data_IF_766199147829
#
_entry.id   IF_766199147829
#
_cell.length_a   1.000
_cell.length_b   1.000
_cell.length_c   1.000
_cell.angle_alpha   90.00
_cell.angle_beta   90.00
_cell.angle_gamma   90.00
#
_symmetry.space_group_name_H-M   'P 1'
#
loop_
_entity.id
_entity.type
_entity.pdbx_description
1 polymer ?
#
# COMPACT_ATOMS: atom_id res chain seq x y z
N UNK A 1 -5.48 21.57 6.79
CA UNK A 1 -5.02 22.11 5.41
C UNK A 1 -4.72 21.80 4.66
N UNK A 2 -3.86 20.36 4.82
CA UNK A 2 -3.08 19.42 4.01
C UNK A 2 -4.73 18.15 3.55
N UNK A 3 -5.22 17.90 4.38
CA UNK A 3 -6.22 16.82 4.68
C UNK A 3 -7.34 17.54 3.78
N UNK A 4 -7.97 18.56 3.90
CA UNK A 4 -9.11 18.91 2.69
C UNK A 4 -8.53 18.44 1.18
N UNK A 5 -7.23 18.73 1.05
CA UNK A 5 -6.70 19.13 -0.51
C UNK A 5 -6.94 17.64 -0.54
N UNK A 6 -7.04 16.77 -0.27
CA UNK A 6 -6.41 15.41 -0.44
C UNK A 6 -7.80 14.26 0.16
N UNK A 7 -8.34 14.76 1.12
CA UNK A 7 -9.76 14.76 1.10
C UNK A 7 -10.88 14.54 -0.25
N UNK A 8 -10.53 15.88 -0.56
CA UNK A 8 -11.37 16.38 -1.51
C UNK A 8 -11.04 16.00 -3.30
N UNK A 9 -10.00 14.99 -3.15
CA UNK A 9 -9.23 14.70 -4.47
C UNK A 9 -9.48 12.91 -4.17
N UNK A 10 -10.26 12.03 -3.01
CA UNK A 10 -10.34 10.91 -3.18
C UNK A 10 -9.35 10.11 -3.55
N UNK A 11 -7.93 10.12 -3.46
CA UNK A 11 -6.97 9.49 -4.41
C UNK A 11 -6.05 8.34 -3.54
N UNK A 12 -6.98 8.10 -2.47
CA UNK A 12 -7.01 7.09 -1.64
C UNK A 12 -8.18 6.36 -0.66
N UNK A 13 -9.13 6.76 -1.97
CA UNK A 13 -10.56 6.09 -1.40
C UNK A 13 -11.16 4.59 -1.10
N UNK A 14 -9.99 3.39 -2.04
CA UNK A 14 -10.61 2.41 -1.77
C UNK A 14 -8.40 1.70 -1.55
N UNK A 15 -8.05 1.94 -0.34
CA UNK A 15 -6.91 1.45 -0.37
C UNK A 15 -7.02 0.79 0.74
N UNK A 16 -5.85 0.12 1.42
CA UNK A 16 -5.77 -0.78 2.46
C UNK A 16 -4.20 -0.44 2.61
N UNK A 17 -3.61 -0.48 4.12
CA UNK A 17 -1.90 -0.66 4.15
C UNK A 17 -1.75 -1.78 5.13
N UNK A 18 -0.64 -2.76 4.93
CA UNK A 18 0.09 -3.37 5.81
C UNK A 18 1.22 -2.82 5.82
N UNK A 19 1.62 -2.70 7.30
CA UNK A 19 3.01 -2.01 7.41
C UNK A 19 3.44 -2.88 8.25
N UNK A 20 4.79 -2.60 8.77
CA UNK A 20 5.82 -3.40 9.15
C UNK A 20 6.72 -2.13 10.11
N UNK A 21 6.26 -2.65 11.64
CA UNK A 21 7.02 -1.27 12.62
C UNK A 21 8.07 -2.02 13.69
N UNK A 22 8.46 -2.75 12.77
CA UNK A 22 9.48 -3.66 13.82
C UNK A 22 10.58 -3.18 14.23
N UNK A 23 11.73 -2.22 13.52
CA UNK A 23 12.89 -2.01 13.65
C UNK A 23 12.68 -0.65 12.83
N UNK A 24 13.98 0.35 13.43
CA UNK A 24 14.52 1.06 12.69
C UNK A 24 14.40 2.51 12.27
N UNK A 25 15.34 3.53 12.10
CA UNK A 25 14.95 4.42 11.32
C UNK A 25 13.68 5.07 10.58
N UNK A 26 13.47 3.77 9.66
CA UNK A 26 11.95 3.89 9.12
C UNK A 26 10.99 3.79 9.58
N UNK A 27 10.94 3.23 11.09
CA UNK A 27 9.61 2.86 11.82
C UNK A 27 8.81 4.13 11.83
N UNK A 28 9.35 5.42 11.91
CA UNK A 28 8.16 6.30 12.40
C UNK A 28 7.44 6.77 10.79
N UNK A 29 8.35 6.92 9.14
CA UNK A 29 8.31 6.61 8.08
C UNK A 29 6.74 5.74 7.54
N UNK A 30 6.72 4.40 8.09
CA UNK A 30 6.01 3.35 8.38
C UNK A 30 4.65 3.61 9.01
N UNK A 31 4.96 4.19 10.72
CA UNK A 31 3.64 4.67 10.90
C UNK A 31 3.05 6.11 10.35
N UNK A 32 3.56 6.59 10.26
CA UNK A 32 3.28 8.24 9.92
C UNK A 32 2.05 7.87 8.44
N UNK A 33 2.95 6.52 7.45
CA UNK A 33 2.02 6.61 5.54
C UNK A 33 1.17 5.84 6.47
N UNK A 34 0.83 4.29 7.01
CA UNK A 34 0.42 4.03 7.73
C UNK A 34 -1.09 4.60 7.89
N UNK A 35 -0.91 5.70 9.38
CA UNK A 35 -2.17 6.39 9.76
C UNK A 35 -2.62 7.15 8.64
N UNK A 36 -1.57 7.57 7.97
CA UNK A 36 -2.22 8.48 6.57
C UNK A 36 -3.19 7.65 5.62
N UNK A 37 -2.56 6.63 4.64
CA UNK A 37 -3.17 5.94 4.00
C UNK A 37 -4.53 5.40 4.96
N UNK A 38 -4.52 4.99 6.24
CA UNK A 38 -5.94 4.57 7.27
C UNK A 38 -6.92 5.65 6.87
N UNK A 39 -6.82 6.78 7.36
CA UNK A 39 -7.68 8.35 7.33
C UNK A 39 -8.07 8.45 6.06
N UNK A 40 -7.27 8.38 5.36
CA UNK A 40 -7.68 9.09 3.71
C UNK A 40 -8.94 7.81 3.14
N UNK A 41 -8.79 6.50 3.58
CA UNK A 41 -9.61 5.95 3.42
C UNK A 41 -11.15 6.01 3.14
N UNK A 42 -11.67 5.21 2.54
CA UNK A 42 -13.03 4.97 2.71
C UNK A 42 -13.98 4.01 3.00
N UNK A 43 -15.25 4.25 3.63
CA UNK A 43 -15.93 3.09 3.83
C UNK A 43 -15.74 2.12 3.36
N UNK A 44 -15.87 0.95 3.98
CA UNK A 44 -15.68 0.36 4.89
C UNK A 44 -14.09 -0.16 5.42
N UNK A 45 -12.95 0.81 4.68
CA UNK A 45 -11.75 0.49 5.11
C UNK A 45 -11.05 1.54 5.56
N UNK A 46 -11.77 2.84 5.71
CA UNK A 46 -11.81 3.77 6.62
C UNK A 46 -11.06 3.28 8.05
N UNK A 47 -9.83 4.07 8.37
CA UNK A 47 -9.54 3.52 10.10
C UNK A 47 -8.76 2.47 10.13
N UNK A 48 -8.59 1.54 9.18
CA UNK A 48 -7.69 0.16 9.38
C UNK A 48 -6.57 0.12 8.88
N UNK A 49 -5.74 -1.03 9.50
CA UNK A 49 -4.15 -0.97 9.25
C UNK A 49 -4.17 -2.60 9.33
N UNK A 50 -3.39 -3.19 8.84
CA UNK A 50 -2.76 -4.54 8.55
C UNK A 50 -1.26 -4.63 9.15
N UNK A 51 -1.10 -5.61 10.49
CA UNK A 51 0.36 -5.42 10.72
C UNK A 51 0.75 -6.88 10.11
N UNK A 52 2.45 -6.36 9.58
CA UNK A 52 3.31 -7.10 9.08
C UNK A 52 3.34 -8.22 9.27
N UNK A 53 3.00 -9.35 9.08
CA UNK A 53 2.83 -10.85 10.09
C UNK A 53 2.61 -11.74 9.76
N UNK A 54 2.82 -13.22 9.28
CA UNK A 54 2.51 -14.44 8.83
C UNK A 54 1.17 -14.47 10.13
N UNK A 55 0.64 -14.30 10.95
CA UNK A 55 -0.49 -14.03 11.31
C UNK A 55 -1.25 -12.81 11.21
N UNK A 56 -1.61 -11.94 10.02
CA UNK A 56 -1.93 -10.61 9.97
C UNK A 56 -3.30 -10.30 10.99
N UNK A 57 -3.39 -9.06 10.90
CA UNK A 57 -4.97 -8.53 11.96
C UNK A 57 -4.45 -7.42 11.57
N UNK A 58 -6.79 -6.87 11.40
CA UNK A 58 -7.01 -5.65 11.10
C UNK A 58 -7.60 -5.24 12.22
N UNK A 59 -6.14 -4.15 12.24
CA UNK A 59 -6.60 -3.13 13.45
C UNK A 59 -7.42 -1.76 13.42
N UNK A 60 -8.37 -1.32 13.93
CA UNK A 60 -9.20 -0.23 13.44
C UNK A 60 -8.41 1.07 14.30
N UNK A 61 -7.61 2.29 13.63
CA UNK A 61 -7.48 3.18 14.46
C UNK A 61 -8.89 4.31 14.99
N UNK A 62 -9.88 3.81 14.45
CA UNK A 62 -10.66 5.04 14.47
C UNK A 62 -10.52 6.36 13.50
N UNK A 63 -12.17 6.91 13.48
CA UNK A 63 -11.99 8.00 12.52
C UNK A 63 -11.72 9.46 13.15
N UNK A 64 -11.53 9.55 14.37
CA UNK A 64 -11.62 11.06 14.96
C UNK A 64 -10.10 11.69 14.39
N UNK A 65 -10.39 13.17 14.34
CA UNK A 65 -8.97 13.40 13.75
C UNK A 65 -8.22 14.56 15.02
N UNK A 66 -9.06 14.43 16.19
CA UNK A 66 -8.18 15.73 17.16
C UNK A 66 -6.79 15.21 17.40
N UNK A 67 -5.89 15.93 17.67
CA UNK A 67 -3.96 16.14 17.85
C UNK A 67 -4.11 14.91 18.67
N UNK A 68 -4.90 14.79 19.85
CA UNK A 68 -4.57 13.65 20.66
C UNK A 68 -4.83 12.32 20.32
N UNK A 69 -5.80 12.47 19.09
CA UNK A 69 -6.18 11.07 18.76
C UNK A 69 -4.85 10.93 17.74
N UNK A 70 -4.14 11.75 17.29
CA UNK A 70 -3.29 11.50 16.30
C UNK A 70 -2.28 10.64 16.56
N UNK A 71 -1.78 11.56 17.49
CA UNK A 71 -1.04 10.96 18.52
C UNK A 71 -0.74 9.54 19.04
N UNK A 72 -2.36 9.00 19.41
CA UNK A 72 -2.88 7.83 20.11
C UNK A 72 -2.47 6.88 19.21
N UNK A 73 -3.46 7.09 17.88
CA UNK A 73 -3.25 6.43 16.43
C UNK A 73 -1.85 6.29 16.12
N UNK A 74 -0.81 6.78 16.09
CA UNK A 74 0.85 6.47 15.43
C UNK A 74 1.12 5.50 16.96
N UNK A 75 1.28 5.55 18.06
CA UNK A 75 1.23 4.57 19.23
C UNK A 75 1.03 3.97 18.99
N UNK A 76 -0.40 3.49 18.29
CA UNK A 76 -1.21 2.15 18.60
C UNK A 76 -0.52 1.29 17.35
N UNK A 77 -0.73 2.05 16.45
CA UNK A 77 0.86 1.43 15.01
C UNK A 77 2.07 1.11 15.49
N UNK A 78 2.34 1.95 15.84
CA UNK A 78 4.00 1.44 16.50
C UNK A 78 4.33 0.76 17.84
N UNK A 79 3.26 0.22 17.86
CA UNK A 79 2.85 -0.97 19.09
C UNK A 79 2.60 -2.18 18.38
N UNK A 80 2.25 -2.35 17.04
CA UNK A 80 1.64 -3.80 16.93
C UNK A 80 3.06 -4.65 16.17
N UNK A 81 2.43 -5.34 16.69
CA UNK A 81 3.25 -6.88 16.55
C UNK A 81 3.55 -7.09 14.82
N UNK A 82 4.74 -6.75 14.47
CA UNK A 82 5.20 -7.24 13.51
C UNK A 82 6.19 -8.63 13.42
N UNK A 83 6.20 -9.52 12.12
CA UNK A 83 7.05 -10.54 11.94
C UNK A 83 8.34 -9.97 10.59
N UNK A 84 8.95 -11.09 10.26
CA UNK A 84 9.82 -11.14 9.59
C UNK A 84 9.36 -10.90 7.98
N UNK A 85 8.17 -11.67 7.88
CA UNK A 85 7.47 -12.27 6.90
C UNK A 85 5.92 -11.92 6.86
N UNK A 86 4.90 -11.89 5.73
CA UNK A 86 3.83 -11.44 5.71
C UNK A 86 2.97 -12.86 5.01
N UNK A 87 1.83 -12.92 5.54
CA UNK A 87 1.25 -14.18 4.75
C UNK A 87 0.11 -13.70 3.95
N UNK A 88 0.51 -13.14 2.62
CA UNK A 88 -0.59 -12.06 1.39
C UNK A 88 -1.94 -13.32 1.84
N UNK A 89 -1.93 -14.42 1.39
CA UNK A 89 -3.00 -15.32 1.38
C UNK A 89 -4.24 -14.56 2.48
N UNK A 90 -3.66 -14.72 3.52
CA UNK A 90 -4.57 -14.21 4.95
C UNK A 90 -4.92 -12.92 4.65
N UNK A 91 -3.73 -11.98 4.44
CA UNK A 91 -4.19 -10.51 3.99
C UNK A 91 -5.73 -10.84 2.90
N UNK A 92 -5.41 -11.26 1.97
CA UNK A 92 -6.28 -11.26 0.62
C UNK A 92 -8.00 -12.21 1.60
N UNK A 93 -7.70 -13.28 2.11
CA UNK A 93 -9.03 -13.78 2.64
C UNK A 93 -9.52 -12.95 3.69
N UNK A 94 -8.77 -12.48 4.90
CA UNK A 94 -9.43 -10.57 5.62
C UNK A 94 -10.01 -9.98 4.73
N UNK A 95 -9.67 -9.23 3.66
CA UNK A 95 -10.05 -8.29 3.18
C UNK A 95 -11.84 -8.78 2.20
N UNK A 96 -11.46 -10.56 1.77
CA UNK A 96 -13.03 -10.89 1.37
C UNK A 96 -14.09 -11.32 2.47
N UNK A 97 -13.08 -11.47 3.53
CA UNK A 97 -14.44 -11.65 4.88
C UNK A 97 -14.88 -10.47 5.57
N UNK A 98 -13.98 -9.23 5.12
CA UNK A 98 -14.78 -8.12 5.62
C UNK A 98 -15.51 -7.82 4.32
N UNK A 99 -15.46 -8.02 3.04
CA UNK A 99 -16.24 -7.79 1.99
C UNK A 99 -17.63 -8.67 2.11
N UNK A 100 -17.64 -9.89 1.88
CA UNK A 100 -18.48 -10.73 2.35
C UNK A 100 -19.35 -10.63 3.47
N UNK A 101 -18.90 -10.38 4.57
CA UNK A 101 -19.87 -9.92 6.03
C UNK A 101 -20.56 -8.33 6.02
N UNK A 102 -19.71 -7.49 5.16
CA UNK A 102 -20.64 -6.21 4.96
C UNK A 102 -20.96 -6.19 3.80
N UNK A 103 -21.06 -7.71 2.49
CA UNK A 103 -22.16 -7.39 1.67
C UNK A 103 -22.04 -6.20 0.74
N UNK A 104 -20.23 -6.04 0.64
CA UNK A 104 -20.12 -4.67 -0.10
C UNK A 104 -20.14 -5.20 -1.69
N UNK A 105 -20.54 -3.96 -2.43
CA UNK A 105 -20.52 -3.68 -3.92
C UNK A 105 -19.13 -3.98 -4.60
N UNK A 106 -18.99 -4.18 -5.69
CA UNK A 106 -17.31 -4.77 -6.03
C UNK A 106 -16.42 -3.39 -6.42
N UNK A 107 -17.57 -2.00 -6.51
CA UNK A 107 -16.54 -0.72 -6.41
C UNK A 107 -16.63 0.16 -4.97
N UNK A 108 -17.05 -0.82 -4.01
CA UNK A 108 -16.39 -0.88 -2.35
C UNK A 108 -15.16 -1.38 -2.26
N UNK A 109 -15.18 -2.09 -3.08
CA UNK A 109 -13.55 -3.29 -2.59
C UNK A 109 -12.25 -2.27 -2.72
N UNK A 110 -11.55 -2.75 -1.83
CA UNK A 110 -9.95 -2.33 -1.78
C UNK A 110 -9.34 -2.50 -3.11
N UNK A 111 -8.90 -1.83 -3.73
CA UNK A 111 -8.49 -1.77 -4.89
C UNK A 111 -7.10 -1.81 -4.78
N UNK A 112 -6.18 -1.41 -3.85
CA UNK A 112 -4.80 -1.61 -3.62
C UNK A 112 -4.53 -1.75 -2.03
N UNK A 113 -3.32 -2.59 -1.94
CA UNK A 113 -2.89 -2.85 -0.84
C UNK A 113 -1.42 -2.67 -0.51
N UNK A 114 -0.88 -1.55 -0.19
CA UNK A 114 0.27 -0.69 0.52
C UNK A 114 1.05 -1.76 1.68
N UNK A 115 2.33 -2.04 0.78
CA UNK A 115 3.28 -3.32 2.25
C UNK A 115 3.92 -2.55 2.20
N UNK A 116 4.23 -1.66 3.61
CA UNK A 116 5.12 -0.82 4.04
C UNK A 116 6.46 -1.98 4.78
N UNK A 117 7.37 -2.20 3.90
CA UNK A 117 8.86 -2.74 4.56
C UNK A 117 9.92 -1.99 4.55
N UNK A 118 10.86 -2.36 4.93
CA UNK A 118 12.13 -1.93 5.51
C UNK A 118 13.03 -2.51 3.97
N UNK A 119 13.55 -3.47 4.06
CA UNK A 119 14.60 -4.03 3.85
C UNK A 119 14.12 -5.66 2.30
N UNK A 120 13.13 -6.13 3.18
CA UNK A 120 12.99 -7.51 2.82
C UNK A 120 12.63 -7.49 0.97
N UNK A 121 13.14 -7.97 0.15
CA UNK A 121 12.24 -8.29 -0.95
C UNK A 121 11.27 -8.95 -0.79
N UNK A 122 10.21 -8.66 -2.15
CA UNK A 122 8.88 -9.40 -1.78
C UNK A 122 9.35 -10.54 -1.76
N UNK A 123 9.80 -11.96 -2.33
CA UNK A 123 10.05 -13.10 -2.25
C UNK A 123 10.39 -13.33 -0.98
N UNK A 124 11.51 -13.05 0.13
CA UNK A 124 11.63 -13.23 1.34
C UNK A 124 10.13 -12.75 2.06
N UNK A 125 9.58 -11.81 1.93
CA UNK A 125 8.72 -11.33 2.74
C UNK A 125 7.41 -11.76 2.58
N UNK A 126 7.25 -12.84 1.98
CA UNK A 126 6.21 -14.00 1.99
C UNK A 126 5.98 -14.48 0.11
N UNK A 127 6.58 -13.77 -0.93
CA UNK A 127 5.82 -13.48 -2.40
C UNK A 127 6.43 -14.81 -3.17
N UNK A 128 7.58 -15.84 -2.07
CA UNK A 128 8.30 -16.57 -3.24
C UNK A 128 7.41 -17.54 -3.89
N UNK A 129 6.19 -17.65 -3.75
CA UNK A 129 5.26 -18.94 -4.07
C UNK A 129 3.79 -18.11 -5.14
N UNK A 130 4.36 -16.75 -4.93
CA UNK A 130 3.01 -15.85 -5.49
C UNK A 130 2.02 -16.09 -6.83
N UNK A 131 3.11 -17.02 -7.43
CA UNK A 131 2.12 -17.19 -8.80
C UNK A 131 1.11 -18.22 -8.64
N UNK A 132 1.24 -19.31 -8.05
CA UNK A 132 0.42 -20.34 -7.54
C UNK A 132 -0.86 -19.50 -6.35
N UNK A 133 -0.54 -18.36 -5.65
CA UNK A 133 -1.27 -17.67 -4.19
C UNK A 133 -1.78 -17.08 -4.82
N UNK A 134 -1.69 -16.23 -5.88
CA UNK A 134 -2.28 -15.09 -7.26
C UNK A 134 -3.42 -16.00 -7.63
N UNK A 135 -3.06 -17.18 -8.16
CA UNK A 135 -4.33 -18.16 -9.14
C UNK A 135 -5.32 -18.24 -7.88
N UNK A 136 -5.00 -18.94 -6.82
CA UNK A 136 -5.51 -19.16 -6.27
C UNK A 136 -6.67 -18.12 -4.69
N UNK A 137 -5.90 -17.07 -4.83
CA UNK A 137 -6.87 -15.74 -4.49
C UNK A 137 -7.50 -15.20 -5.26
N UNK A 138 -7.33 -15.13 -6.73
CA UNK A 138 -8.11 -15.06 -7.96
C UNK A 138 -9.19 -16.29 -7.60
N UNK A 139 -9.33 -17.28 -7.44
CA UNK A 139 -10.16 -18.09 -7.79
C UNK A 139 -10.75 -17.47 -6.24
N UNK A 140 -10.78 -17.69 -5.01
CA UNK A 140 -11.37 -17.71 -4.35
C UNK A 140 -12.42 -16.18 -3.92
N UNK A 141 -12.03 -15.22 -4.81
CA UNK A 141 -12.57 -13.90 -4.50
C UNK A 141 -13.65 -13.91 -6.02
N UNK A 142 -13.72 -14.66 -6.61
CA UNK A 142 -14.14 -15.55 -8.11
C UNK A 142 -15.29 -16.09 -7.42
N UNK A 143 -15.39 -17.14 -6.73
CA UNK A 143 -16.54 -17.87 -5.86
C UNK A 143 -17.04 -16.84 -5.54
N UNK A 144 -16.86 -15.99 -4.30
CA UNK A 144 -17.36 -14.92 -3.76
C UNK A 144 -17.72 -14.14 -4.72
N UNK A 145 -17.61 -13.83 -5.93
CA UNK A 145 -18.21 -12.68 -6.43
C UNK A 145 -17.56 -11.69 -6.95
N UNK A 146 -16.17 -11.47 -6.07
CA UNK A 146 -15.64 -10.19 -6.29
C UNK A 146 -14.38 -10.84 -7.55
N UNK A 147 -14.53 -11.48 -8.50
CA UNK A 147 -13.51 -11.70 -9.29
C UNK A 147 -13.09 -10.82 -10.30
N UNK A 148 -13.39 -9.27 -10.19
CA UNK A 148 -13.15 -8.26 -11.24
C UNK A 148 -12.71 -7.62 -10.14
N UNK A 149 -12.76 -7.47 -9.22
CA UNK A 149 -12.15 -6.58 -7.55
C UNK A 149 -11.14 -7.29 -6.77
N UNK A 150 -10.30 -8.08 -7.01
CA UNK A 150 -9.26 -8.55 -6.54
C UNK A 150 -7.95 -7.43 -5.91
N UNK A 151 -7.86 -6.99 -5.27
CA UNK A 151 -6.72 -5.77 -4.87
C UNK A 151 -5.20 -6.27 -5.59
N UNK A 152 -4.69 -4.81 -6.09
CA UNK A 152 -2.96 -4.89 -6.40
C UNK A 152 -2.50 -4.91 -5.17
N UNK A 153 -1.37 -5.32 -4.66
CA UNK A 153 -0.01 -5.05 -4.15
C UNK A 153 1.01 -4.26 -4.67
N UNK A 154 0.71 -3.26 -3.60
CA UNK A 154 2.02 -2.30 -3.90
C UNK A 154 2.71 -2.26 -2.83
N UNK A 155 3.70 -2.58 -3.12
CA UNK A 155 4.76 -3.48 -2.62
C UNK A 155 6.37 -2.34 -2.02
N UNK A 156 5.88 -1.62 -1.22
CA UNK A 156 6.92 -0.23 -1.02
C UNK A 156 7.93 -0.45 0.31
N UNK A 157 9.18 -0.46 -0.30
CA UNK A 157 10.37 -0.87 0.04
C UNK A 157 11.24 0.65 0.56
N UNK A 158 10.98 1.12 1.92
CA UNK A 158 11.38 2.50 2.60
C UNK A 158 12.47 2.92 2.34
N UNK A 159 13.37 1.80 2.25
CA UNK A 159 15.11 2.16 2.57
C UNK A 159 15.71 1.80 1.25
N UNK A 160 16.64 2.81 1.21
CA UNK A 160 17.37 2.92 -0.13
C UNK A 160 18.78 2.79 0.07
N UNK A 161 19.39 1.95 0.69
CA UNK A 161 20.65 1.76 0.55
C UNK A 161 20.89 0.26 -0.34
N UNK A 162 21.56 0.56 -1.31
CA UNK A 162 22.57 -0.28 -1.95
C UNK A 162 21.58 -1.48 -3.04
N UNK A 163 20.64 -0.87 -3.07
CA UNK A 163 20.01 -1.52 -4.80
C UNK A 163 19.74 -0.81 -5.83
N UNK A 164 19.95 -1.37 -6.58
CA UNK A 164 19.60 -1.18 -8.11
C UNK A 164 18.40 -1.31 -8.28
N UNK A 165 17.13 -0.87 -8.87
CA UNK A 165 15.72 -1.67 -8.81
C UNK A 165 16.08 -3.05 -10.00
N UNK A 166 16.02 -3.78 -9.07
CA UNK A 166 16.02 -5.19 -9.78
C UNK A 166 14.83 -5.15 -10.58
N UNK A 167 15.04 -5.72 -12.06
CA UNK A 167 13.83 -5.51 -12.89
C UNK A 167 12.95 -6.91 -11.94
N UNK A 168 12.10 -6.54 -11.03
CA UNK A 168 11.52 -7.67 -10.27
C UNK A 168 11.00 -8.04 -11.78
N UNK A 169 11.02 -9.63 -11.54
CA UNK A 169 9.85 -10.70 -12.53
C UNK A 169 8.76 -9.91 -12.73
N UNK A 170 8.27 -9.57 -13.73
CA UNK A 170 6.59 -8.96 -13.08
C UNK A 170 6.06 -10.07 -13.14
N UNK A 171 5.38 -10.18 -11.66
CA UNK A 171 4.70 -10.68 -10.92
C UNK A 171 3.28 -10.06 -11.34
N UNK A 172 2.25 -11.04 -11.47
CA UNK A 172 0.68 -10.59 -11.94
C UNK A 172 0.42 -10.07 -10.69
N UNK A 173 -0.24 -8.57 -10.10
CA UNK A 173 -0.83 -8.45 -9.25
C UNK A 173 -0.54 -7.41 -8.24
N UNK A 174 1.17 -7.24 -8.28
CA UNK A 174 2.12 -6.93 -7.60
C UNK A 174 2.79 -5.71 -8.61
N UNK A 175 2.93 -4.52 -7.96
CA UNK A 175 3.94 -3.62 -7.81
C UNK A 175 5.00 -3.40 -7.22
N UNK A 176 5.83 -3.13 -7.69
CA UNK A 176 7.00 -2.68 -6.47
C UNK A 176 7.44 -1.45 -6.55
N UNK A 177 7.79 -0.57 -5.13
CA UNK A 177 8.35 0.76 -5.25
C UNK A 177 9.37 0.66 -4.24
N UNK A 178 10.23 1.48 -5.00
CA UNK A 178 11.57 1.17 -4.24
C UNK A 178 11.42 3.13 -3.37
N UNK A 179 12.44 2.91 -2.26
CA UNK A 179 12.51 4.04 -1.36
C UNK A 179 11.46 5.07 -1.27
N UNK A 180 11.55 6.16 -0.30
CA UNK A 180 10.83 6.86 -0.27
C UNK A 180 11.41 8.72 -0.59
N UNK A 181 10.73 9.44 -1.18
CA UNK A 181 10.69 10.68 -1.70
C UNK A 181 9.37 11.48 -1.67
N UNK A 182 9.14 12.63 -1.43
CA UNK A 182 8.18 13.34 -1.49
C UNK A 182 7.67 13.44 -2.61
N UNK A 183 8.08 13.50 -3.44
CA UNK A 183 7.94 13.15 -5.18
C UNK A 183 7.27 12.14 -5.77
N UNK A 184 7.72 11.33 -5.21
CA UNK A 184 6.94 10.05 -5.41
C UNK A 184 5.25 9.77 -4.47
N UNK A 185 5.99 10.27 -3.24
CA UNK A 185 4.40 10.52 -2.95
C UNK A 185 3.61 11.33 -3.35
N UNK A 186 3.95 12.40 -3.72
CA UNK A 186 3.29 13.32 -4.82
C UNK A 186 2.39 13.01 -5.87
N UNK A 187 3.37 12.21 -7.13
CA UNK A 187 3.04 11.61 -7.52
C UNK A 187 2.23 10.57 -8.00
N UNK A 188 1.85 9.58 -6.52
CA UNK A 188 1.52 8.69 -5.95
C UNK A 188 -0.02 9.26 -5.93
N UNK A 189 0.07 9.94 -5.04
CA UNK A 189 -0.96 10.67 -4.91
C UNK A 189 -1.74 11.14 -6.38
N UNK A 190 -1.49 12.10 -7.28
CA UNK A 190 -1.74 12.42 -8.29
C UNK A 190 -2.33 11.92 -9.50
N UNK A 191 -1.60 10.64 -9.17
CA UNK A 191 -2.12 9.20 -10.37
C UNK A 191 -3.78 8.28 -9.73
N UNK A 192 -3.90 7.86 -8.90
CA UNK A 192 -4.70 7.20 -7.48
C UNK A 192 -4.00 6.34 -7.63
N UNK A 193 -3.22 6.42 -7.23
CA UNK A 193 -1.97 5.11 -6.49
C UNK A 193 -1.57 4.54 -8.39
N UNK A 194 -1.79 5.08 -9.36
CA UNK A 194 -0.97 4.74 -10.21
C UNK A 194 0.58 4.95 -10.62
N UNK A 195 1.13 4.03 -9.62
CA UNK A 195 2.85 4.52 -10.17
C UNK A 195 3.63 3.12 -10.84
N UNK A 196 3.70 2.95 -12.01
CA UNK A 196 4.71 2.32 -12.13
C UNK A 196 6.28 3.37 -12.61
N UNK A 197 7.47 2.95 -13.26
CA UNK A 197 8.45 2.96 -13.68
C UNK A 197 8.55 4.48 -14.06
N UNK A 198 7.77 3.76 -15.46
CA UNK A 198 7.31 5.05 -16.66
C UNK A 198 6.38 6.01 -15.70
N UNK A 199 5.84 5.97 -15.24
CA UNK A 199 4.88 7.22 -14.42
C UNK A 199 6.35 8.17 -13.63
N UNK A 200 6.98 7.55 -13.12
CA UNK A 200 7.69 7.86 -11.99
C UNK A 200 8.89 8.94 -13.61
N UNK A 201 9.48 8.10 -13.52
CA UNK A 201 10.15 8.92 -14.84
C UNK A 201 9.76 10.03 -15.54
N UNK A 202 8.55 9.66 -16.23
CA UNK A 202 7.70 10.55 -16.75
C UNK A 202 7.58 12.07 -15.69
N UNK A 203 7.10 11.45 -14.71
CA UNK A 203 7.60 12.86 -13.71
C UNK A 203 8.28 14.01 -13.40
N UNK A 204 9.53 13.09 -13.10
CA UNK A 204 10.79 13.59 -13.01
C UNK A 204 11.44 14.17 -13.83
N UNK A 205 11.16 13.92 -15.35
CA UNK A 205 11.54 14.73 -16.26
C UNK A 205 10.61 15.39 -17.11
N UNK A 206 9.24 15.69 -16.21
CA UNK A 206 8.29 16.92 -17.33
C UNK A 206 8.60 17.96 -16.66
N UNK A 207 9.75 18.64 -15.96
CA UNK A 207 9.65 20.21 -15.61
C UNK A 207 9.95 20.95 -16.99
N UNK A 208 10.05 21.89 -16.72
CA UNK A 208 10.27 23.19 -17.98
C UNK A 208 11.66 23.04 -18.12
N UNK A 209 12.66 23.07 -17.72
CA UNK A 209 14.16 22.35 -17.83
C UNK A 209 14.61 21.46 -18.37
N UNK A 210 13.93 20.40 -18.89
CA UNK A 210 13.89 19.30 -19.63
C UNK A 210 12.93 18.91 -20.95
N UNK A 211 12.37 20.24 -21.12
CA UNK A 211 11.46 20.32 -22.19
C UNK A 211 12.30 20.80 -23.78
N UNK A 212 13.31 21.35 -23.48
CA UNK A 212 14.34 21.67 -24.45
C UNK A 212 15.12 20.74 -24.87
N UNK A 213 15.35 19.47 -24.22
CA UNK A 213 16.14 18.29 -24.48
C UNK A 213 15.32 18.03 -25.76
N UNK A 214 16.31 17.78 -26.79
CA UNK A 214 16.32 17.27 -28.25
C UNK A 214 16.96 15.71 -28.49
N UNK A 215 16.19 14.27 -28.38
CA UNK A 215 16.93 13.30 -28.91
C UNK A 215 17.47 13.85 -29.99
N UNK A 216 19.08 13.54 -30.89
CA UNK A 216 19.37 13.87 -32.00
C UNK A 216 19.83 12.17 -32.22
N UNK A 217 19.75 11.98 -33.46
CA UNK A 217 19.94 11.01 -34.37
C UNK A 217 21.71 10.54 -34.45
#
# INVERSE_FOLDING_TARGET
MVEEVYLKQGKFSNCLVACNVSSGLFKNVSVALAVLVSQLGEEPWKGKVINFSPEPELHNLGDDIDNDALMSKCASVGRMVCGREIDFRKVFDMILQVAVDGNLRPDQMVKKVFVLTRHENFDWAGGSCWESDYEAIQSNFKEKGYGDAVPQIVFWQLDHYDRVPVPCRRRPGVATLGGFSSNLFKSFLDKDGEVGPHHVMEAAISGPQYQNLAVVD
#
